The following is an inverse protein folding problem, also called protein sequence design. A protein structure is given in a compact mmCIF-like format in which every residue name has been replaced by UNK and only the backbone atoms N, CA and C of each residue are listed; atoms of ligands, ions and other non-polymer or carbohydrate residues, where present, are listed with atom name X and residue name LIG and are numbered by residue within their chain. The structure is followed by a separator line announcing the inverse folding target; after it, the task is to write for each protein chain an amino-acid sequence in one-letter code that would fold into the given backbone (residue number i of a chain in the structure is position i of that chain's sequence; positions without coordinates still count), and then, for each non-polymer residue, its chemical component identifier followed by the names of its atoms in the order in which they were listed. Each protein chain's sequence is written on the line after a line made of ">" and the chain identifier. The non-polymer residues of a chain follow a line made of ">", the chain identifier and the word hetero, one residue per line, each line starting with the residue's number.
data_IF_124968396760
#
_entry.id   IF_124968396760
#
_cell.length_a   1.000
_cell.length_b   1.000
_cell.length_c   1.000
_cell.angle_alpha   90.00
_cell.angle_beta   90.00
_cell.angle_gamma   90.00
#
_symmetry.space_group_name_H-M   'P 1'
#
loop_
_entity.id
_entity.type
_entity.pdbx_description
1 polymer ?
#
# COMPACT_ATOMS: atom_id res chain seq x y z
N UNK A 1 1.02 -12.47 -8.01
CA UNK A 1 0.35 -11.52 -6.56
C UNK A 1 -0.66 -10.68 -7.80
N UNK A 2 -1.39 -10.10 -6.95
CA UNK A 2 -2.76 -9.02 -7.55
C UNK A 2 -2.48 -8.01 -6.46
N UNK A 3 -2.84 -6.88 -6.91
CA UNK A 3 -3.09 -5.71 -5.98
C UNK A 3 -4.44 -5.13 -6.28
N UNK A 4 -5.09 -4.60 -5.72
CA UNK A 4 -6.57 -4.37 -5.17
C UNK A 4 -6.25 -3.01 -5.12
N UNK A 5 -7.53 -2.02 -4.94
CA UNK A 5 -8.01 -0.60 -4.65
C UNK A 5 -7.83 -0.91 -3.24
N UNK A 6 -7.20 -0.14 -2.61
CA UNK A 6 -7.71 0.09 -1.08
C UNK A 6 -9.15 -0.32 0.04
N UNK A 7 -9.16 -0.85 0.51
CA UNK A 7 -10.04 -1.16 1.04
C UNK A 7 -10.90 -3.04 1.10
N UNK A 8 -10.73 -3.36 2.26
CA UNK A 8 -11.16 -4.70 1.84
C UNK A 8 -12.20 -5.60 1.16
N UNK A 9 -13.08 -4.70 0.82
CA UNK A 9 -14.09 -4.88 -0.15
C UNK A 9 -13.47 -5.23 -1.77
N UNK A 10 -12.23 -4.75 -2.14
CA UNK A 10 -12.09 -4.69 -3.15
C UNK A 10 -10.96 -5.72 -3.03
N UNK A 11 -10.15 -5.96 -2.08
CA UNK A 11 -9.17 -7.21 -1.83
C UNK A 11 -10.33 -8.61 -1.83
N UNK A 12 -11.44 -8.16 -1.23
CA UNK A 12 -12.54 -9.57 -1.69
C UNK A 12 -12.91 -10.14 -2.37
N UNK A 13 -13.09 -8.69 -3.46
CA UNK A 13 -14.08 -8.83 -4.98
C UNK A 13 -12.33 -9.94 -5.86
N UNK A 14 -11.40 -9.16 -5.78
CA UNK A 14 -10.06 -9.86 -6.15
C UNK A 14 -10.37 -11.24 -5.80
N UNK A 15 -9.64 -11.15 -4.60
CA UNK A 15 -9.90 -12.81 -4.49
C UNK A 15 -11.11 -13.74 -5.27
N UNK A 16 -12.52 -13.26 -5.45
CA UNK A 16 -13.76 -13.99 -5.33
C UNK A 16 -13.32 -14.55 -6.92
N UNK A 17 -13.04 -13.47 -7.79
CA UNK A 17 -12.99 -12.92 -9.36
C UNK A 17 -11.71 -13.78 -9.92
N UNK A 18 -10.72 -14.24 -8.27
CA UNK A 18 -9.57 -14.84 -9.35
C UNK A 18 -9.42 -16.43 -8.26
N UNK A 19 -10.58 -16.74 -7.93
CA UNK A 19 -10.42 -18.44 -6.93
C UNK A 19 -9.46 -18.18 -6.00
N UNK A 20 -9.01 -17.08 -5.31
CA UNK A 20 -7.60 -16.87 -4.69
C UNK A 20 -8.40 -17.15 -3.08
N UNK A 21 -7.94 -17.57 -2.05
CA UNK A 21 -8.01 -18.16 -0.92
C UNK A 21 -7.24 -17.09 0.71
N UNK A 22 -6.29 -16.20 0.15
CA UNK A 22 -5.48 -15.66 1.39
C UNK A 22 -5.37 -14.05 0.74
N UNK A 23 -6.07 -13.57 1.29
CA UNK A 23 -5.48 -11.46 0.70
C UNK A 23 -5.58 -10.75 2.06
N UNK A 24 -5.04 -9.73 2.06
CA UNK A 24 -5.24 -8.55 3.38
C UNK A 24 -4.51 -7.32 3.09
N UNK A 25 -4.28 -6.76 4.17
CA UNK A 25 -4.40 -5.39 3.98
C UNK A 25 -3.28 -4.74 5.28
N UNK A 26 -2.55 -3.85 4.91
CA UNK A 26 -1.23 -3.35 5.58
C UNK A 26 -1.79 -3.25 7.15
N UNK A 27 -3.25 -2.86 7.48
CA UNK A 27 -3.66 -2.62 8.52
C UNK A 27 -3.67 -4.17 9.43
N UNK A 28 -3.32 -5.44 9.09
CA UNK A 28 -3.61 -6.50 9.26
C UNK A 28 -4.99 -6.94 9.42
N UNK A 29 -5.58 -6.09 8.55
CA UNK A 29 -7.25 -7.13 7.75
C UNK A 29 -6.72 -8.11 6.96
N UNK A 30 -6.70 -9.90 7.48
CA UNK A 30 -6.48 -10.73 6.62
C UNK A 30 -8.00 -11.50 5.89
N UNK A 31 -7.87 -11.77 4.86
CA UNK A 31 -9.04 -12.55 4.21
C UNK A 31 -8.77 -14.11 4.01
N UNK A 32 -8.95 -14.97 5.21
CA UNK A 32 -8.67 -16.53 5.01
C UNK A 32 -10.07 -16.64 4.22
N UNK A 33 -10.08 -17.08 2.93
CA UNK A 33 -11.71 -17.45 2.53
C UNK A 33 -12.13 -18.82 2.33
N UNK A 34 -10.97 -19.62 2.52
CA UNK A 34 -11.32 -21.08 3.11
C UNK A 34 -11.49 -21.38 4.22
N UNK A 35 -11.41 -20.26 5.65
CA UNK A 35 -11.76 -20.69 6.92
C UNK A 35 -13.12 -19.63 7.25
N UNK A 36 -12.91 -18.43 6.76
CA UNK A 36 -14.19 -17.42 7.08
C UNK A 36 -14.09 -16.70 5.74
N UNK A 37 -16.05 -15.90 5.48
CA UNK A 37 -16.10 -15.35 5.03
C UNK A 37 -15.80 -13.99 4.54
N UNK A 38 -15.27 -13.82 6.02
CA UNK A 38 -15.14 -12.07 6.20
C UNK A 38 -14.08 -11.76 6.88
N UNK A 39 -12.87 -10.67 7.21
CA UNK A 39 -11.68 -10.91 7.58
C UNK A 39 -12.38 -11.18 8.88
N UNK A 40 -11.16 -12.03 9.99
CA UNK A 40 -11.12 -12.34 10.89
C UNK A 40 -10.10 -12.04 11.77
N UNK A 41 -9.32 -11.60 13.06
CA UNK A 41 -8.48 -11.25 13.42
C UNK A 41 -7.94 -12.65 14.29
N UNK A 42 -8.74 -13.61 15.14
CA UNK A 42 -8.35 -14.66 15.63
C UNK A 42 -7.94 -15.83 14.55
N UNK A 43 -9.16 -15.72 13.56
CA UNK A 43 -8.63 -16.73 12.29
C UNK A 43 -7.04 -16.62 11.46
N UNK A 44 -6.93 -15.64 11.81
CA UNK A 44 -5.18 -14.59 11.44
C UNK A 44 -4.73 -15.49 11.44
N UNK A 45 -4.55 -14.91 12.95
CA UNK A 45 -3.54 -14.99 14.28
C UNK A 45 -3.75 -16.40 14.72
N UNK A 46 -4.74 -17.73 14.35
CA UNK A 46 -4.60 -18.64 14.18
C UNK A 46 -3.83 -19.92 13.47
N UNK A 47 -3.72 -18.68 12.12
CA UNK A 47 -3.38 -19.61 10.86
C UNK A 47 -1.56 -18.91 10.68
N UNK A 48 -1.31 -17.90 11.54
CA UNK A 48 -0.11 -17.62 11.78
C UNK A 48 0.56 -18.53 13.05
N UNK A 49 -0.08 -18.92 13.79
CA UNK A 49 0.41 -19.99 14.77
C UNK A 49 0.64 -21.25 14.50
N UNK A 50 -0.30 -21.78 13.53
CA UNK A 50 -0.47 -23.16 13.02
C UNK A 50 0.81 -23.16 12.10
N UNK A 51 1.29 -22.24 11.31
CA UNK A 51 1.91 -22.24 10.15
C UNK A 51 3.97 -22.21 11.29
N UNK A 52 3.94 -21.50 12.58
CA UNK A 52 5.18 -21.56 13.49
C UNK A 52 5.25 -22.63 14.04
N UNK A 53 3.72 -23.50 14.67
CA UNK A 53 3.79 -24.31 15.01
C UNK A 53 3.91 -25.89 14.31
N UNK A 54 3.67 -25.54 13.22
CA UNK A 54 4.42 -27.10 12.27
C UNK A 54 5.52 -26.79 11.30
N UNK A 55 6.16 -25.85 11.60
CA UNK A 55 7.76 -25.28 11.11
C UNK A 55 8.76 -25.58 12.38
N UNK A 56 7.64 -25.71 13.59
CA UNK A 56 8.60 -25.54 14.46
C UNK A 56 9.84 -23.62 14.83
N UNK A 57 9.47 -23.20 14.30
CA UNK A 57 10.31 -21.73 13.72
C UNK A 57 9.34 -21.15 15.06
N UNK A 58 10.52 -19.63 15.75
CA UNK A 58 10.18 -18.99 16.17
C UNK A 58 9.27 -17.68 15.00
N UNK A 59 8.28 -16.62 15.66
CA UNK A 59 8.00 -15.79 14.63
C UNK A 59 9.28 -14.99 13.89
N UNK A 60 10.59 -14.98 14.81
CA UNK A 60 11.43 -14.07 14.68
C UNK A 60 12.00 -14.58 13.52
N UNK A 61 12.68 -16.01 13.69
CA UNK A 61 12.82 -16.76 12.35
C UNK A 61 12.10 -16.79 11.12
N UNK A 62 10.93 -16.88 11.13
CA UNK A 62 9.93 -16.63 9.87
C UNK A 62 9.77 -15.58 9.20
N UNK A 63 10.20 -14.59 9.88
CA UNK A 63 10.72 -13.30 9.63
C UNK A 63 11.79 -12.84 9.01
N UNK A 64 13.12 -13.70 8.82
CA UNK A 64 13.84 -13.53 8.23
C UNK A 64 14.00 -13.11 7.05
N UNK A 65 13.33 -13.30 6.24
CA UNK A 65 13.45 -13.38 4.94
C UNK A 65 12.98 -11.74 4.47
N UNK A 66 12.09 -11.71 5.83
CA UNK A 66 11.49 -10.22 5.15
C UNK A 66 11.90 -9.02 5.55
N UNK A 67 12.38 -8.08 4.34
CA UNK A 67 13.33 -6.95 4.75
C UNK A 67 12.19 -6.06 4.19
N UNK A 68 11.70 -4.99 5.26
CA UNK A 68 10.89 -4.21 5.15
C UNK A 68 11.96 -2.77 4.29
N UNK A 69 11.31 -2.68 3.19
CA UNK A 69 11.90 -1.18 2.53
C UNK A 69 11.58 0.06 3.29
N UNK A 70 12.49 1.13 3.13
CA UNK A 70 11.77 2.95 3.33
C UNK A 70 10.80 3.00 3.09
N UNK A 71 9.45 3.68 3.45
CA UNK A 71 8.71 4.04 3.53
C UNK A 71 8.26 5.69 3.28
N UNK A 72 8.03 6.43 2.68
CA UNK A 72 7.74 7.71 3.54
C UNK A 72 6.34 8.20 2.96
N UNK A 73 5.56 8.74 3.57
CA UNK A 73 3.96 9.41 3.18
C UNK A 73 3.89 10.72 3.54
N UNK A 74 3.80 12.15 2.79
CA UNK A 74 3.26 13.58 3.15
C UNK A 74 2.13 13.94 2.91
N UNK A 75 1.53 14.72 3.59
CA UNK A 75 -0.11 14.75 3.33
C UNK A 75 0.25 16.39 2.67
N UNK A 76 -0.33 16.16 1.38
CA UNK A 76 -0.36 17.85 0.85
C UNK A 76 -1.92 18.26 1.17
N UNK A 77 -1.62 19.24 1.91
CA UNK A 77 -3.58 20.11 1.77
C UNK A 77 -4.12 20.44 0.72
N UNK A 78 -5.17 20.68 0.18
CA UNK A 78 -5.93 20.98 -1.00
C UNK A 78 -6.28 22.03 -0.83
N UNK A 79 -6.08 23.35 -1.39
CA UNK A 79 -7.63 24.17 -1.43
C UNK A 79 -8.98 23.68 -2.05
N UNK A 80 -9.75 25.04 -1.96
CA UNK A 80 -11.06 24.61 -2.02
C UNK A 80 -11.48 24.21 -2.95
N UNK A 81 -12.06 22.80 -3.84
CA UNK A 81 -12.75 22.56 -4.80
C UNK A 81 -11.19 22.10 -5.90
N UNK A 82 -10.14 22.20 -5.56
CA UNK A 82 -8.78 21.40 -6.22
C UNK A 82 -8.78 20.12 -6.34
N UNK A 83 -9.01 19.60 -7.46
CA UNK A 83 -8.68 17.97 -8.07
C UNK A 83 -7.24 17.48 -8.49
N UNK A 84 -5.91 18.27 -7.66
CA UNK A 84 -4.73 17.84 -8.16
C UNK A 84 -4.29 16.73 -9.42
N UNK A 85 -5.14 15.65 -8.51
CA UNK A 85 -4.88 14.29 -8.75
C UNK A 85 -5.61 13.99 -10.09
N UNK A 86 -6.23 14.76 -11.02
CA UNK A 86 -6.96 14.79 -11.93
C UNK A 86 -5.52 15.72 -13.27
N UNK A 87 -4.95 17.23 -12.31
CA UNK A 87 -4.29 17.62 -13.14
C UNK A 87 -3.00 16.70 -14.03
N UNK A 88 -2.60 16.79 -15.45
CA UNK A 88 -1.75 16.79 -16.45
C UNK A 88 -0.78 16.65 -16.21
N UNK A 89 -0.62 17.58 -14.83
CA UNK A 89 1.12 18.05 -14.09
C UNK A 89 1.34 16.63 -13.51
N UNK A 90 0.23 16.73 -12.70
CA UNK A 90 0.35 15.70 -11.39
C UNK A 90 0.09 14.02 -12.23
N UNK A 91 -0.40 13.94 -12.80
CA UNK A 91 -0.53 12.55 -14.00
C UNK A 91 1.13 12.27 -14.15
N UNK A 92 1.53 13.13 -14.89
CA UNK A 92 3.08 13.06 -15.11
C UNK A 92 3.73 12.98 -14.01
N UNK A 93 4.20 13.81 -13.49
CA UNK A 93 4.88 13.62 -12.26
C UNK A 93 4.86 12.40 -11.06
N UNK A 94 3.55 11.76 -11.27
CA UNK A 94 3.49 10.43 -10.74
C UNK A 94 3.95 9.47 -11.82
N UNK A 95 4.15 9.57 -13.11
CA UNK A 95 4.24 8.67 -13.92
C UNK A 95 6.02 8.49 -13.60
N UNK A 96 6.63 9.79 -13.58
CA UNK A 96 7.86 9.77 -13.45
C UNK A 96 8.34 9.19 -12.10
N UNK A 97 7.89 9.43 -10.97
CA UNK A 97 8.10 8.90 -10.04
C UNK A 97 7.52 7.08 -10.06
N UNK A 98 6.74 7.12 -10.20
CA UNK A 98 6.19 5.61 -10.45
C UNK A 98 7.97 4.65 -11.53
N UNK A 99 7.71 5.17 -12.16
CA UNK A 99 9.28 4.70 -13.29
C UNK A 99 10.55 4.86 -12.59
N UNK A 100 10.51 5.98 -11.28
CA UNK A 100 12.20 5.55 -10.94
C UNK A 100 12.09 5.07 -9.73
N UNK A 101 11.53 4.36 -9.04
CA UNK A 101 11.12 3.20 -7.98
C UNK A 101 10.69 2.24 -8.86
N UNK A 102 10.39 1.93 -9.96
CA UNK A 102 10.19 0.47 -10.86
C UNK A 102 10.90 -0.55 -10.60
N UNK A 103 10.53 -1.30 -10.08
CA UNK A 103 11.32 -3.08 -9.45
C UNK A 103 12.36 -2.70 -8.70
N UNK A 104 11.93 -1.69 -8.02
CA UNK A 104 12.74 -1.45 -6.23
C UNK A 104 11.65 -0.65 -5.53
N UNK A 105 10.37 -0.37 -5.62
CA UNK A 105 9.50 0.23 -4.75
C UNK A 105 8.58 0.39 -5.53
N UNK A 106 7.41 1.70 -4.94
CA UNK A 106 6.41 2.26 -5.62
C UNK A 106 6.01 3.45 -5.28
N UNK A 107 5.17 4.51 -6.18
CA UNK A 107 4.81 5.84 -5.91
C UNK A 107 3.35 5.57 -6.14
N UNK A 108 2.82 6.35 -5.30
CA UNK A 108 1.47 6.54 -5.14
C UNK A 108 0.28 7.87 -4.47
N UNK A 109 -0.46 8.48 -5.47
CA UNK A 109 -1.19 9.26 -4.41
C UNK A 109 -2.72 8.38 -3.91
N UNK A 110 -3.22 9.35 -2.99
CA UNK A 110 -4.23 8.97 -2.32
C UNK A 110 -5.00 10.14 -1.84
N UNK A 111 -6.16 10.70 -2.55
CA UNK A 111 -6.96 11.69 -1.99
C UNK A 111 -7.69 10.86 -0.26
N UNK A 112 -7.54 12.04 0.82
CA UNK A 112 -8.37 11.38 1.58
C UNK A 112 -9.83 11.48 1.52
N UNK A 113 -10.73 11.04 2.03
CA UNK A 113 -12.53 11.11 1.71
C UNK A 113 -12.85 11.53 2.82
N UNK A 114 -12.26 12.28 3.80
CA UNK A 114 -12.98 12.45 5.26
C UNK A 114 -11.95 14.03 5.81
N UNK A 115 -10.79 13.77 4.81
CA UNK A 115 -9.84 15.56 4.91
C UNK A 115 -9.56 16.52 3.61
N UNK A 116 -9.64 17.46 3.71
CA UNK A 116 -9.07 17.77 2.11
C UNK A 116 -7.30 18.24 2.00
N UNK A 117 -6.90 16.51 1.95
CA UNK A 117 -5.47 16.47 1.68
C UNK A 117 -5.30 15.25 0.62
N UNK A 118 -4.52 15.50 -0.23
CA UNK A 118 -3.65 14.09 -1.22
C UNK A 118 -2.75 13.47 -0.22
N UNK A 119 -2.74 12.25 0.14
CA UNK A 119 -1.44 11.45 0.69
C UNK A 119 -0.43 11.71 -0.66
N UNK A 120 0.95 11.84 -0.35
CA UNK A 120 1.75 11.21 -1.36
C UNK A 120 2.56 10.01 -0.43
N UNK A 121 2.30 9.36 -1.41
CA UNK A 121 3.49 7.71 -0.75
C UNK A 121 4.22 7.35 -1.68
N UNK A 122 5.44 6.88 -1.41
CA UNK A 122 6.42 6.60 -1.85
C UNK A 122 7.05 5.67 -0.50
N UNK A 123 8.21 4.10 -1.39
CA UNK A 123 8.46 3.25 -0.88
C UNK A 123 9.52 2.72 -1.79
N UNK A 124 11.00 2.54 -1.29
CA UNK A 124 11.86 2.47 -2.53
C UNK A 124 12.66 1.35 -1.43
N UNK A 125 13.76 0.77 -2.10
CA UNK A 125 14.91 -0.08 -1.18
C UNK A 125 16.22 0.76 -0.98
N UNK A 126 16.05 2.09 -1.50
CA UNK A 126 17.37 3.21 -0.80
C UNK A 126 16.43 4.87 -0.45
N UNK A 127 17.05 5.45 0.69
CA UNK A 127 16.06 6.12 1.89
C UNK A 127 16.57 7.80 0.71
N UNK A 128 17.56 7.98 0.01
CA UNK A 128 17.59 9.24 -0.92
C UNK A 128 16.55 9.46 -1.81
N UNK A 129 16.51 7.72 -2.96
CA UNK A 129 15.81 7.89 -3.93
C UNK A 129 14.48 7.86 -3.52
N UNK A 130 13.53 7.50 -2.11
CA UNK A 130 12.36 7.90 -2.10
C UNK A 130 12.45 8.88 -1.03
N UNK A 131 13.30 10.06 -0.61
CA UNK A 131 12.79 11.00 -0.42
C UNK A 131 13.19 11.90 -1.44
N UNK A 132 14.04 12.11 -2.78
CA UNK A 132 14.06 12.66 -4.04
C UNK A 132 12.57 12.05 -4.32
N UNK A 133 12.46 11.53 -4.45
CA UNK A 133 11.19 11.20 -5.38
C UNK A 133 9.45 11.80 -4.59
N UNK A 134 9.77 11.41 -3.33
CA UNK A 134 8.39 11.84 -2.49
C UNK A 134 8.76 13.61 -2.72
N UNK A 135 9.97 13.83 -2.62
CA UNK A 135 9.96 15.56 -2.67
C UNK A 135 9.14 16.44 -4.04
N UNK A 136 9.54 15.96 -5.49
CA UNK A 136 9.38 16.12 -6.42
C UNK A 136 7.61 15.57 -6.45
N UNK A 137 7.26 14.63 -6.48
CA UNK A 137 5.80 14.20 -6.50
C UNK A 137 5.16 15.30 -5.92
N UNK A 138 5.46 15.37 -4.34
CA UNK A 138 4.62 16.41 -3.65
C UNK A 138 4.72 17.88 -3.63
N UNK A 139 5.70 18.31 -4.45
CA UNK A 139 5.97 19.56 -5.02
C UNK A 139 4.98 19.51 -6.36
N UNK A 140 4.72 18.79 -7.20
CA UNK A 140 4.33 19.01 -8.02
C UNK A 140 2.50 18.87 -7.23
N UNK A 141 2.23 17.62 -6.95
CA UNK A 141 0.56 18.41 -5.71
C UNK A 141 0.68 19.15 -5.55
N UNK A 142 1.16 19.96 -4.76
CA UNK A 142 1.36 21.31 -4.29
C UNK A 142 1.28 22.51 -5.14
N UNK A 143 1.93 22.67 -6.60
CA UNK A 143 1.65 23.38 -7.29
C UNK A 143 0.06 22.94 -8.37
N UNK A 144 -0.49 22.17 -8.36
CA UNK A 144 -1.50 21.99 -8.35
C UNK A 144 -2.75 21.77 -8.01
N UNK A 145 -2.63 22.24 -6.60
CA UNK A 145 -3.60 22.57 -5.38
C UNK A 145 -4.17 23.92 -5.53
#
# INVERSE_FOLDING_TARGET
>A
FLRAKVGDRYVHQALVENKGILGGEASGHLLCLDRTSTGDGIVSALQVLEVLSRTGLSLRQALEGLVMVPQKTVNVRLTNGARPVEAESVKAALAEAQAAVAGRGRAFLRPSGTEPVVRVTVEADDDALVQSTLERLADAVRAAT
#
